data_IF_066905852872
#
_entry.id   IF_066905852872
#
_cell.length_a   1.000
_cell.length_b   1.000
_cell.length_c   1.000
_cell.angle_alpha   90.00
_cell.angle_beta   90.00
_cell.angle_gamma   90.00
#
_symmetry.space_group_name_H-M   'P 1'
#
loop_
_entity.id
_entity.type
_entity.pdbx_description
1 polymer ?
#
# COMPACT_ATOMS: atom_id res chain seq x y z
N UNK A 1 15.93 -28.42 5.09
CA UNK A 1 14.34 -28.71 4.06
C UNK A 1 14.81 -29.60 3.07
N UNK A 2 14.41 -30.54 2.59
CA UNK A 2 14.63 -31.02 1.33
C UNK A 2 13.83 -30.88 0.02
N UNK A 3 13.48 -29.45 0.29
CA UNK A 3 12.22 -29.30 -0.67
C UNK A 3 10.82 -29.70 -0.54
N UNK A 4 10.86 -30.05 0.52
CA UNK A 4 8.91 -31.12 0.92
C UNK A 4 8.44 -29.95 1.65
N UNK A 5 9.15 -28.80 2.12
CA UNK A 5 8.10 -27.68 2.66
C UNK A 5 8.48 -26.53 1.82
N UNK A 6 7.77 -25.10 1.42
CA UNK A 6 8.12 -23.74 1.10
C UNK A 6 7.70 -23.04 1.94
N UNK A 7 7.95 -22.13 2.09
CA UNK A 7 7.96 -20.70 2.55
C UNK A 7 7.64 -19.72 1.56
N UNK A 8 6.62 -19.26 1.71
CA UNK A 8 6.09 -18.40 0.98
C UNK A 8 5.00 -17.71 1.66
N UNK A 9 4.60 -16.14 0.73
CA UNK A 9 3.51 -15.68 0.96
C UNK A 9 2.00 -16.30 1.06
N UNK A 10 0.65 -16.14 1.74
CA UNK A 10 -0.42 -16.34 1.73
C UNK A 10 -0.32 -16.58 0.11
N UNK A 11 -0.93 -15.66 -0.91
CA UNK A 11 -0.97 -16.12 -2.07
C UNK A 11 -0.56 -17.47 -2.60
N UNK A 12 0.75 -17.58 -2.33
CA UNK A 12 1.34 -19.07 -2.55
C UNK A 12 0.78 -20.28 -2.04
N UNK A 13 0.00 -20.16 -1.28
CA UNK A 13 -0.21 -21.21 -0.21
C UNK A 13 -1.88 -21.12 -0.75
N UNK A 14 -2.25 -20.32 -0.67
CA UNK A 14 -4.07 -20.26 -1.34
C UNK A 14 -3.73 -20.88 -3.21
N UNK A 15 -2.97 -20.46 -3.89
CA UNK A 15 -2.85 -21.05 -5.27
C UNK A 15 -2.38 -22.46 -5.02
N UNK A 16 -1.33 -23.08 -4.24
CA UNK A 16 -1.65 -24.58 -4.16
C UNK A 16 -2.64 -24.80 -3.31
N UNK A 17 -3.35 -24.43 -2.59
CA UNK A 17 -4.24 -24.78 -2.16
C UNK A 17 -5.35 -25.24 -2.89
N UNK A 18 -5.50 -24.36 -3.88
CA UNK A 18 -7.15 -24.18 -4.86
C UNK A 18 -6.51 -25.52 -6.27
N UNK A 19 -5.09 -24.87 -6.58
CA UNK A 19 -5.08 -25.94 -7.58
C UNK A 19 -3.83 -26.71 -7.49
N UNK A 20 -3.19 -27.14 -6.57
CA UNK A 20 -2.23 -27.33 -6.20
C UNK A 20 -0.79 -27.40 -7.15
N UNK A 21 -0.52 -26.15 -7.38
CA UNK A 21 0.31 -25.53 -8.26
C UNK A 21 0.59 -24.47 -6.79
N UNK A 22 1.96 -24.85 -6.93
CA UNK A 22 2.49 -23.52 -5.58
C UNK A 22 3.19 -22.36 -6.83
N UNK A 23 3.35 -21.14 -6.95
CA UNK A 23 3.33 -20.01 -7.52
C UNK A 23 3.34 -18.73 -6.50
N UNK A 24 4.81 -18.18 -6.46
CA UNK A 24 4.74 -16.46 -6.07
C UNK A 24 4.89 -15.64 -6.87
N UNK A 25 3.70 -15.28 -7.10
CA UNK A 25 3.21 -14.05 -8.20
C UNK A 25 4.18 -12.93 -7.70
N UNK A 26 4.86 -12.16 -9.12
CA UNK A 26 5.62 -10.87 -8.99
C UNK A 26 4.97 -9.92 -7.91
N UNK A 27 3.82 -9.54 -7.76
CA UNK A 27 3.56 -8.32 -7.03
C UNK A 27 3.17 -8.62 -5.42
N UNK A 28 2.94 -9.60 -4.99
CA UNK A 28 3.08 -10.21 -3.83
C UNK A 28 5.06 -10.59 -3.69
N UNK A 29 5.43 -11.25 -4.55
CA UNK A 29 7.21 -11.15 -3.74
C UNK A 29 7.88 -10.04 -3.87
N UNK A 30 7.42 -8.92 -4.62
CA UNK A 30 7.99 -7.74 -4.29
C UNK A 30 7.61 -7.17 -2.88
N UNK A 31 6.77 -7.61 -2.36
CA UNK A 31 6.62 -7.31 -0.55
C UNK A 31 7.14 -8.34 0.85
N UNK A 32 7.66 -9.27 -0.33
CA UNK A 32 8.51 -10.16 1.05
C UNK A 32 9.94 -9.76 1.21
N UNK A 33 10.07 -8.71 0.71
CA UNK A 33 11.87 -8.24 0.79
C UNK A 33 12.54 -9.06 0.29
N UNK A 34 12.32 -10.18 -0.24
CA UNK A 34 13.06 -11.29 -0.95
C UNK A 34 13.53 -11.21 -2.38
N UNK A 35 12.73 -9.75 -3.34
CA UNK A 35 12.70 -9.82 -4.38
C UNK A 35 13.33 -8.95 -4.57
N UNK A 36 14.20 -9.06 -5.60
CA UNK A 36 14.98 -8.08 -6.45
C UNK A 36 14.54 -7.10 -7.82
N UNK A 37 13.66 -6.07 -7.87
CA UNK A 37 13.20 -5.37 -8.51
C UNK A 37 13.37 -5.29 -10.17
N UNK A 38 14.85 -5.07 -10.01
CA UNK A 38 16.00 -5.10 -11.34
C UNK A 38 16.03 -6.12 -11.94
N UNK A 39 16.35 -7.41 -11.07
CA UNK A 39 16.82 -8.18 -11.66
C UNK A 39 15.43 -9.31 -12.39
N UNK A 40 14.15 -8.74 -11.57
CA UNK A 40 13.01 -9.41 -11.80
C UNK A 40 13.25 -10.98 -11.02
N UNK A 41 13.68 -11.41 -10.36
CA UNK A 41 14.09 -12.48 -9.23
C UNK A 41 14.42 -12.08 -7.77
N UNK A 42 14.44 -13.44 -7.15
CA UNK A 42 14.50 -13.52 -5.90
C UNK A 42 16.31 -13.07 -5.53
N UNK A 43 16.55 -12.14 -4.63
CA UNK A 43 17.45 -10.94 -3.94
C UNK A 43 18.84 -12.10 -3.31
N UNK A 44 19.86 -12.40 -3.77
CA UNK A 44 20.90 -13.35 -3.59
C UNK A 44 21.02 -12.79 -2.44
N UNK A 45 21.36 -11.19 -2.35
CA UNK A 45 21.86 -10.69 -0.87
C UNK A 45 20.75 -10.83 0.24
N UNK A 46 19.41 -10.09 -0.33
CA UNK A 46 18.25 -10.57 0.92
C UNK A 46 18.33 -12.01 1.67
N UNK A 47 18.40 -13.07 0.51
CA UNK A 47 18.38 -14.39 0.87
C UNK A 47 19.16 -14.62 1.91
N UNK A 48 20.71 -14.36 1.89
CA UNK A 48 21.83 -14.28 2.34
C UNK A 48 21.41 -13.67 3.72
N UNK A 49 21.17 -12.75 4.09
CA UNK A 49 20.80 -11.44 4.94
C UNK A 49 19.76 -12.18 6.42
N UNK A 50 18.78 -12.83 5.36
CA UNK A 50 17.49 -13.69 6.12
C UNK A 50 17.59 -14.98 6.18
N UNK A 51 19.35 -15.61 5.92
CA UNK A 51 19.20 -16.96 6.15
C UNK A 51 18.28 -17.56 5.29
N UNK A 52 17.36 -17.36 4.61
CA UNK A 52 16.35 -18.13 3.76
C UNK A 52 17.16 -19.10 2.15
N UNK A 53 16.85 -20.04 2.16
CA UNK A 53 17.34 -21.06 1.43
C UNK A 53 16.34 -21.05 0.18
N UNK A 54 17.14 -20.57 -1.16
CA UNK A 54 16.11 -20.02 -2.36
C UNK A 54 15.37 -21.51 -2.32
N UNK A 55 15.99 -22.87 -2.03
CA UNK A 55 15.08 -23.84 -2.38
C UNK A 55 13.91 -24.13 -1.86
N UNK A 56 14.12 -23.56 -0.32
CA UNK A 56 12.11 -23.43 0.37
C UNK A 56 11.42 -22.46 -0.30
N UNK A 57 11.84 -21.84 -1.26
CA UNK A 57 10.85 -20.58 -2.19
C UNK A 57 10.28 -21.09 -3.06
N UNK A 58 8.97 -21.02 -3.19
CA UNK A 58 8.33 -21.47 -4.51
C UNK A 58 8.50 -20.57 -5.91
N UNK A 59 8.58 -21.48 -6.67
CA UNK A 59 8.50 -20.73 -8.06
C UNK A 59 8.09 -19.26 -8.20
N UNK A 60 9.22 -18.06 -8.53
CA UNK A 60 8.62 -16.91 -9.03
C UNK A 60 7.35 -17.09 -10.62
N UNK A 61 6.23 -16.57 -10.68
CA UNK A 61 5.42 -16.29 -11.87
C UNK A 61 4.78 -14.91 -12.40
N UNK A 62 4.44 -14.92 -13.43
CA UNK A 62 3.93 -13.59 -13.64
C UNK A 62 2.69 -13.31 -12.59
N UNK A 63 1.57 -12.42 -12.57
CA UNK A 63 0.69 -11.78 -11.69
C UNK A 63 -0.43 -12.74 -12.65
N UNK A 64 -0.06 -12.54 -14.35
CA UNK A 64 -0.71 -13.23 -15.02
C UNK A 64 -0.33 -14.93 -15.45
N UNK A 65 -0.53 -16.19 -14.47
CA UNK A 65 0.08 -17.26 -15.18
C UNK A 65 -1.21 -18.36 -14.67
N UNK A 66 -1.52 -19.57 -15.59
CA UNK A 66 -2.02 -20.23 -15.64
C UNK A 66 -1.49 -21.39 -14.15
N UNK A 67 -2.36 -21.65 -13.32
CA UNK A 67 -2.46 -21.99 -11.96
C UNK A 67 -2.53 -23.22 -12.49
N UNK A 68 -3.53 -23.65 -13.24
CA UNK A 68 -4.56 -24.64 -13.52
C UNK A 68 -5.64 -24.39 -12.49
N UNK A 69 -6.68 -25.61 -12.78
CA UNK A 69 -7.88 -25.50 -12.30
C UNK A 69 -8.22 -25.33 -10.66
N UNK A 70 -9.47 -24.48 -10.50
CA UNK A 70 -9.61 -24.40 -8.76
C UNK A 70 -10.31 -25.31 -8.31
N UNK A 71 -9.44 -26.57 -7.74
CA UNK A 71 -10.52 -27.68 -7.00
C UNK A 71 -10.92 -28.58 -7.77
N UNK A 72 -11.96 -29.24 -8.09
CA UNK A 72 -12.59 -30.22 -8.64
C UNK A 72 -13.41 -29.27 -9.74
N UNK A 73 -13.21 -28.17 -10.40
CA UNK A 73 -14.09 -27.09 -10.68
C UNK A 73 -13.24 -27.59 -12.28
N UNK A 74 -13.78 -26.98 -13.08
CA UNK A 74 -13.20 -26.43 -14.68
C UNK A 74 -13.42 -24.71 -14.53
N UNK A 75 -13.43 -24.16 -13.23
CA UNK A 75 -12.88 -22.97 -13.25
C UNK A 75 -11.17 -22.42 -13.11
N UNK A 76 -10.73 -21.83 -14.00
CA UNK A 76 -9.38 -21.77 -14.53
C UNK A 76 -8.58 -20.62 -13.10
N UNK A 77 -7.81 -20.86 -12.25
CA UNK A 77 -6.79 -19.95 -11.73
C UNK A 77 -5.55 -19.25 -13.03
N UNK A 78 -6.21 -17.81 -13.15
CA UNK A 78 -5.20 -17.45 -14.47
C UNK A 78 -4.70 -15.96 -13.95
N UNK A 79 -5.03 -15.64 -12.33
CA UNK A 79 -4.52 -14.29 -12.21
C UNK A 79 -4.67 -14.68 -10.66
N UNK A 80 -3.25 -14.10 -10.14
CA UNK A 80 -3.49 -13.85 -8.15
C UNK A 80 -1.98 -12.08 -8.47
N UNK A 81 -2.84 -11.71 -8.09
CA UNK A 81 -2.32 -10.14 -7.20
C UNK A 81 -2.89 -9.36 -6.19
N UNK A 82 -1.98 -8.88 -5.66
CA UNK A 82 -2.15 -7.61 -4.02
C UNK A 82 -2.82 -7.07 -4.49
N UNK A 83 -3.91 -7.43 -3.24
CA UNK A 83 -5.16 -5.99 -3.44
C UNK A 83 -5.01 -4.67 -4.14
N UNK A 84 -3.88 -3.82 -3.04
CA UNK A 84 -3.44 -2.76 -4.01
C UNK A 84 -2.89 -2.77 -5.28
N UNK A 85 -2.43 -3.57 -5.79
CA UNK A 85 -2.16 -4.05 -7.32
C UNK A 85 -3.12 -3.53 -8.43
N UNK A 86 -4.13 -4.36 -7.84
CA UNK A 86 -5.48 -4.48 -8.25
C UNK A 86 -6.24 -3.41 -7.92
N UNK A 87 -6.43 -2.25 -7.01
CA UNK A 87 -6.39 -1.44 -7.11
C UNK A 87 -6.36 -0.13 -8.10
N UNK A 88 -5.31 -0.28 -8.40
CA UNK A 88 -4.44 0.74 -9.15
C UNK A 88 -5.17 0.32 -10.60
N UNK A 89 -4.99 -0.99 -11.02
CA UNK A 89 -5.69 -1.70 -12.60
C UNK A 89 -6.95 -1.41 -12.24
N UNK A 90 -7.93 -1.23 -10.91
CA UNK A 90 -9.18 -1.50 -11.14
C UNK A 90 -9.75 -0.03 -11.35
N UNK A 91 -8.91 1.35 -10.84
CA UNK A 91 -9.14 2.86 -10.87
C UNK A 91 -9.17 3.45 -11.97
N UNK A 92 -7.63 2.65 -12.54
CA UNK A 92 -6.99 3.37 -13.42
C UNK A 92 -6.51 2.80 -14.60
N UNK A 93 -6.68 1.49 -14.43
CA UNK A 93 -6.23 0.89 -15.56
C UNK A 93 -4.28 0.56 -15.69
N UNK A 94 -3.54 0.15 -16.82
CA UNK A 94 -2.37 -0.41 -17.33
C UNK A 94 -2.14 1.32 -17.83
N UNK A 95 -3.04 2.35 -17.93
CA UNK A 95 -1.85 3.61 -18.77
C UNK A 95 -0.39 4.17 -17.99
N UNK A 96 -0.08 3.94 -18.75
CA UNK A 96 1.49 4.63 -17.76
C UNK A 96 1.10 6.33 -17.11
N UNK A 97 1.74 6.67 -16.03
CA UNK A 97 1.09 7.97 -15.66
C UNK A 97 0.00 7.99 -14.67
N UNK A 98 -0.79 6.62 -14.86
CA UNK A 98 -2.52 7.02 -14.03
C UNK A 98 -1.76 7.12 -12.70
N UNK A 99 -2.82 7.24 -11.54
CA UNK A 99 -2.50 7.54 -10.10
C UNK A 99 -3.81 7.08 -10.18
N UNK A 100 -4.00 6.54 -8.13
CA UNK A 100 -5.38 6.06 -8.06
C UNK A 100 -4.78 6.27 -6.19
N UNK A 101 -6.20 6.31 -5.68
CA UNK A 101 -5.95 7.07 -4.29
C UNK A 101 -7.31 5.71 -3.72
N UNK A 102 -6.37 4.91 -2.60
CA UNK A 102 -7.30 4.17 -1.88
C UNK A 102 -7.16 5.11 0.20
N UNK A 103 -8.62 5.26 -0.08
CA UNK A 103 -8.73 5.93 1.53
C UNK A 103 -9.57 4.32 2.16
N UNK A 104 -9.02 3.82 2.96
CA UNK A 104 -9.68 3.03 3.91
C UNK A 104 -8.58 2.99 5.20
N UNK A 105 -8.99 2.14 6.41
CA UNK A 105 -8.03 2.58 7.98
C UNK A 105 -6.79 3.06 7.52
N UNK A 106 -5.98 2.77 6.66
CA UNK A 106 -4.69 3.05 6.24
C UNK A 106 -5.08 3.58 4.34
N UNK A 107 -4.28 4.77 4.26
CA UNK A 107 -4.29 5.51 2.75
C UNK A 107 -3.30 4.67 1.89
N UNK A 108 -3.50 5.09 0.52
CA UNK A 108 -2.51 5.04 -0.40
C UNK A 108 -2.76 5.72 -1.45
N UNK A 109 -0.91 6.34 -2.52
CA UNK A 109 -1.26 6.90 -3.54
C UNK A 109 0.02 6.61 -4.26
N UNK A 110 -0.77 5.61 -5.14
CA UNK A 110 -0.36 4.79 -6.34
C UNK A 110 -0.13 5.29 -7.40
N UNK A 111 1.01 5.17 -8.12
CA UNK A 111 1.46 6.12 -9.61
C UNK A 111 1.65 4.40 -10.12
N UNK A 112 0.80 4.37 -11.88
CA UNK A 112 1.56 3.61 -12.93
C UNK A 112 2.98 4.01 -13.32
N UNK A 113 4.07 3.75 -12.97
CA UNK A 113 5.63 4.09 -13.38
C UNK A 113 5.96 3.20 -14.76
N UNK A 114 5.30 2.48 -15.60
CA UNK A 114 5.59 1.87 -16.44
C UNK A 114 6.05 0.67 -16.62
N UNK A 115 7.03 0.44 -18.03
CA UNK A 115 7.60 -1.24 -18.01
C UNK A 115 8.58 -0.63 -17.79
N UNK A 116 9.85 0.44 -16.66
CA UNK A 116 10.73 0.30 -16.13
C UNK A 116 10.63 0.58 -14.96
N UNK A 117 11.41 -0.45 -13.83
CA UNK A 117 11.51 -0.12 -12.27
C UNK A 117 11.79 1.60 -12.19
N UNK A 118 10.98 2.19 -11.09
CA UNK A 118 11.56 3.64 -10.68
C UNK A 118 11.66 3.10 -9.12
N UNK A 119 12.89 3.72 -8.34
CA UNK A 119 13.09 3.82 -7.36
C UNK A 119 12.97 5.48 -7.05
N UNK A 120 12.19 5.65 -5.98
CA UNK A 120 11.72 7.16 -5.15
C UNK A 120 11.93 6.78 -3.88
N UNK A 121 12.90 7.94 -3.34
CA UNK A 121 13.00 7.67 -2.12
C UNK A 121 12.30 8.32 -1.38
N UNK A 122 11.60 7.09 -0.46
CA UNK A 122 10.62 7.55 0.70
C UNK A 122 9.34 6.87 0.35
N UNK A 123 9.34 6.32 -1.39
CA UNK A 123 7.94 5.61 -1.51
C UNK A 123 8.34 4.18 -1.56
N UNK A 124 7.48 3.36 -2.16
CA UNK A 124 7.50 1.74 -2.32
C UNK A 124 7.68 1.67 -3.90
N UNK A 125 8.67 0.98 -4.38
CA UNK A 125 8.04 0.44 -6.14
C UNK A 125 7.82 -0.54 -5.84
N UNK A 126 7.14 -1.29 -6.77
CA UNK A 126 6.40 -2.80 -6.82
C UNK A 126 6.09 -3.21 -8.40
N UNK A 127 6.30 -4.44 -8.67
CA UNK A 127 5.80 -4.72 -9.89
C UNK A 127 4.07 -4.76 -9.29
N UNK A 128 2.99 -4.56 -10.43
CA UNK A 128 1.54 -4.53 -10.33
C UNK A 128 1.45 -5.46 -11.44
N UNK A 129 1.27 -5.26 -12.31
CA UNK A 129 1.27 -6.22 -13.13
C UNK A 129 1.95 -6.98 -14.00
N UNK A 130 2.47 -8.27 -14.78
CA UNK A 130 2.64 -9.22 -15.19
C UNK A 130 2.65 -10.07 -16.37
N UNK A 131 2.92 -10.58 -17.13
CA UNK A 131 2.52 -11.61 -18.02
C UNK A 131 3.96 -11.96 -18.74
N UNK A 132 3.79 -13.11 -19.82
CA UNK A 132 4.83 -13.84 -20.55
C UNK A 132 5.71 -12.57 -21.41
N UNK A 133 4.87 -11.37 -21.76
CA UNK A 133 5.48 -10.75 -22.66
C UNK A 133 5.92 -9.14 -22.39
N UNK A 134 5.00 -8.71 -20.98
CA UNK A 134 4.96 -7.18 -20.47
C UNK A 134 5.06 -7.48 -18.98
N UNK A 135 5.43 -6.32 -18.41
CA UNK A 135 5.86 -6.26 -16.90
C UNK A 135 5.73 -4.68 -16.63
N UNK A 136 4.34 -4.40 -15.66
CA UNK A 136 4.39 -2.65 -15.12
C UNK A 136 4.96 -2.81 -13.71
N UNK A 137 5.40 -1.44 -13.49
CA UNK A 137 6.27 -0.91 -12.25
C UNK A 137 4.95 -0.17 -11.58
N UNK A 138 4.63 0.11 -10.50
CA UNK A 138 4.09 0.91 -9.74
C UNK A 138 5.11 1.59 -8.55
N UNK A 139 4.83 2.84 -8.46
CA UNK A 139 5.16 3.39 -7.18
C UNK A 139 4.38 3.62 -6.03
N UNK A 140 4.17 3.58 -4.82
CA UNK A 140 3.34 3.63 -3.75
C UNK A 140 3.81 4.90 -2.52
N UNK A 141 2.94 5.85 -2.08
CA UNK A 141 2.84 5.83 -0.96
C UNK A 141 1.89 5.68 0.26
N UNK A 142 2.09 5.25 1.57
CA UNK A 142 1.00 4.82 2.18
C UNK A 142 0.90 5.90 3.40
N UNK A 143 -0.22 6.06 3.77
CA UNK A 143 -1.11 7.04 4.75
C UNK A 143 -1.30 6.01 6.08
N UNK A 144 -0.76 6.30 7.30
CA UNK A 144 -1.18 5.48 8.47
C UNK A 144 -2.04 6.12 9.14
N UNK A 145 -2.58 7.19 9.40
CA UNK A 145 -3.60 8.01 9.74
C UNK A 145 -4.77 8.03 8.65
N UNK A 146 -5.50 7.56 8.18
CA UNK A 146 -6.64 7.89 6.91
C UNK A 146 -7.92 7.76 8.10
N UNK A 147 -8.58 6.54 7.90
CA UNK A 147 -9.88 6.53 8.55
C UNK A 147 -9.64 6.63 9.65
N UNK A 148 -8.56 6.26 10.39
CA UNK A 148 -7.87 5.44 11.59
C UNK A 148 -7.94 6.71 12.18
N UNK A 149 -7.61 7.69 11.83
CA UNK A 149 -7.87 9.23 12.44
C UNK A 149 -9.10 9.45 13.03
N UNK A 150 -10.22 9.40 12.24
CA UNK A 150 -11.49 9.66 12.90
C UNK A 150 -11.78 9.16 14.00
N UNK A 151 -11.11 7.46 13.82
CA UNK A 151 -11.58 7.10 15.19
C UNK A 151 -10.83 7.54 16.44
N UNK A 152 -9.65 7.77 16.19
CA UNK A 152 -8.32 8.32 17.35
C UNK A 152 -9.09 9.80 17.48
N UNK A 153 -9.66 10.52 16.65
CA UNK A 153 -9.87 11.93 17.34
C UNK A 153 -11.85 11.78 17.35
N UNK A 154 -12.01 10.89 17.69
CA UNK A 154 -13.50 10.68 18.53
C UNK A 154 -12.95 10.23 19.91
N UNK A 155 -12.66 9.46 20.05
CA UNK A 155 -11.70 9.38 21.43
C UNK A 155 -11.18 10.72 21.91
N UNK A 156 -9.86 11.18 21.16
CA UNK A 156 -9.42 12.35 21.58
C UNK A 156 -10.66 13.45 22.04
N UNK A 157 -11.18 13.77 21.48
CA UNK A 157 -12.91 14.48 21.56
C UNK A 157 -13.86 14.32 22.79
N UNK A 158 -13.73 12.83 23.01
CA UNK A 158 -14.80 12.11 23.44
C UNK A 158 -16.67 12.46 22.97
N UNK A 159 -16.28 12.41 21.65
CA UNK A 159 -16.90 12.44 20.86
C UNK A 159 -18.05 11.30 20.04
N UNK A 160 -18.83 10.81 20.54
CA UNK A 160 -19.55 9.48 19.84
C UNK A 160 -19.98 9.25 18.57
N UNK A 161 -19.17 8.21 17.76
CA UNK A 161 -19.62 8.11 16.45
C UNK A 161 -20.20 9.02 15.34
N UNK A 162 -21.90 8.40 16.31
CA UNK A 162 -23.39 8.83 16.01
C UNK A 162 -23.54 10.72 15.90
N UNK A 163 -22.43 10.75 16.52
CA UNK A 163 -22.73 12.23 17.18
C UNK A 163 -21.33 13.10 16.46
N UNK A 164 -20.75 12.52 15.84
CA UNK A 164 -18.95 13.25 15.43
C UNK A 164 -19.55 14.14 14.11
N UNK A 165 -20.66 13.70 13.08
CA UNK A 165 -20.99 14.64 12.09
C UNK A 165 -20.09 15.02 10.94
N UNK A 166 -19.09 14.20 10.79
CA UNK A 166 -17.67 15.26 10.24
C UNK A 166 -18.04 15.85 9.21
N UNK A 167 -18.62 15.78 8.23
CA UNK A 167 -18.42 16.59 7.08
C UNK A 167 -19.15 18.20 7.71
N UNK A 168 -20.09 17.81 8.40
CA UNK A 168 -20.90 19.13 9.07
C UNK A 168 -20.18 20.25 9.78
N UNK A 169 -19.61 19.40 10.75
CA UNK A 169 -18.52 20.43 11.88
C UNK A 169 -17.34 20.73 10.78
N UNK A 170 -16.65 20.13 9.95
CA UNK A 170 -16.03 20.68 9.42
C UNK A 170 -15.89 21.59 8.14
N UNK A 171 -17.57 21.83 7.97
CA UNK A 171 -17.99 22.79 7.06
C UNK A 171 -18.06 24.12 7.87
N UNK A 172 -18.14 24.18 8.81
CA UNK A 172 -18.32 25.59 9.80
C UNK A 172 -17.28 26.48 9.94
N UNK A 173 -16.11 25.70 9.93
CA UNK A 173 -15.18 26.60 10.51
C UNK A 173 -13.75 26.69 9.30
N UNK A 174 -13.36 27.27 9.44
CA UNK A 174 -11.84 27.59 8.58
C UNK A 174 -11.23 27.48 10.06
N UNK A 175 -9.95 26.86 9.57
CA UNK A 175 -8.19 27.12 9.89
C UNK A 175 -7.30 27.61 9.08
N UNK A 176 -6.80 27.87 9.89
CA UNK A 176 -4.64 28.27 9.76
C UNK A 176 -4.09 26.99 10.34
N UNK A 177 -5.08 26.54 11.27
CA UNK A 177 -4.24 25.43 12.54
C UNK A 177 -4.00 24.25 11.37
N UNK A 178 -2.78 23.63 11.70
CA UNK A 178 -2.42 22.53 11.26
C UNK A 178 -2.56 21.47 12.13
N UNK A 179 -3.23 19.96 12.12
CA UNK A 179 -3.02 18.40 13.32
C UNK A 179 -2.02 17.94 12.08
N UNK A 180 -0.67 17.21 12.67
CA UNK A 180 0.04 16.12 12.56
C UNK A 180 -0.38 14.82 13.15
N UNK A 181 -0.52 13.90 12.51
CA UNK A 181 -1.08 12.67 13.19
C UNK A 181 -0.32 11.99 13.45
N UNK A 182 0.35 11.71 14.68
CA UNK A 182 2.08 11.00 15.02
C UNK A 182 1.57 10.16 16.11
N UNK A 183 0.55 9.17 16.52
CA UNK A 183 -0.02 8.39 17.00
C UNK A 183 -0.01 6.79 16.20
N UNK A 184 0.35 6.84 15.37
CA UNK A 184 0.39 5.75 14.35
C UNK A 184 2.05 5.77 13.45
N UNK A 185 2.41 6.79 13.78
CA UNK A 185 3.67 7.31 12.57
C UNK A 185 3.25 7.75 11.58
N UNK A 186 4.08 8.52 10.50
CA UNK A 186 3.99 8.93 9.31
C UNK A 186 4.97 7.83 8.78
N UNK A 187 4.00 6.77 7.64
CA UNK A 187 4.46 6.34 6.53
C UNK A 187 5.30 7.21 5.46
N UNK A 188 5.11 7.15 4.50
CA UNK A 188 5.82 7.66 3.33
C UNK A 188 4.96 9.11 3.12
N UNK A 189 6.07 10.29 2.93
CA UNK A 189 7.46 9.70 2.52
C UNK A 189 8.93 9.73 3.67
N UNK A 190 8.07 9.68 4.57
CA UNK A 190 8.90 10.19 5.93
C UNK A 190 9.21 9.21 6.97
N UNK A 191 8.48 7.88 6.99
CA UNK A 191 8.88 6.60 7.94
C UNK A 191 9.10 6.86 9.01
N UNK A 192 8.40 7.44 9.62
CA UNK A 192 8.54 8.05 11.38
C UNK A 192 7.67 7.01 12.22
N UNK A 193 8.38 6.65 13.60
CA UNK A 193 7.39 5.76 13.97
C UNK A 193 6.38 6.54 14.61
N UNK A 194 5.72 5.98 15.28
CA UNK A 194 4.76 6.66 16.26
C UNK A 194 5.16 7.67 17.43
N UNK A 195 4.60 8.80 17.35
CA UNK A 195 4.70 10.01 18.40
C UNK A 195 3.44 10.65 18.75
N UNK A 196 3.66 11.34 20.09
CA UNK A 196 2.45 12.31 20.38
C UNK A 196 1.99 13.64 18.74
N UNK A 197 0.74 13.36 19.06
CA UNK A 197 0.10 14.22 17.51
C UNK A 197 0.54 16.12 18.03
N UNK A 198 0.33 16.42 17.38
CA UNK A 198 1.54 17.76 16.79
C UNK A 198 -0.04 18.59 16.62
N UNK A 199 -0.86 19.51 17.26
CA UNK A 199 -1.03 20.70 17.02
C UNK A 199 -0.51 22.01 16.67
N UNK A 200 -0.79 22.78 15.59
CA UNK A 200 0.13 23.75 15.27
C UNK A 200 -0.94 25.04 14.93
N UNK A 201 -0.50 25.92 15.67
CA UNK A 201 -1.78 27.15 15.49
C UNK A 201 -3.19 26.86 15.91
N UNK A 202 -3.43 25.59 16.22
CA UNK A 202 -5.02 25.29 16.84
C UNK A 202 -4.79 25.37 18.57
N UNK A 203 -4.84 26.74 18.61
CA UNK A 203 -4.53 27.20 19.94
C UNK A 203 -5.48 27.17 21.08
N UNK A 204 -6.79 26.22 21.12
CA UNK A 204 -7.61 25.92 21.77
C UNK A 204 -8.14 24.84 21.47
N UNK A 205 -8.13 23.68 21.99
CA UNK A 205 -8.66 22.22 21.65
C UNK A 205 -10.77 22.61 22.32
N UNK A 206 -10.68 24.26 22.94
CA UNK A 206 -11.99 24.14 23.24
C UNK A 206 -12.84 24.81 21.82
N UNK A 207 -12.14 24.80 20.67
CA UNK A 207 -13.15 24.43 19.00
C UNK A 207 -12.76 22.96 18.47
N UNK A 208 -13.94 22.08 18.72
CA UNK A 208 -13.66 20.61 18.68
C UNK A 208 -14.29 21.08 16.82
N UNK A 209 -14.89 21.76 16.40
CA UNK A 209 -15.34 21.88 14.84
C UNK A 209 -13.84 22.25 14.25
N UNK A 210 -13.06 23.39 14.81
CA UNK A 210 -11.53 23.60 14.26
C UNK A 210 -10.87 22.63 14.14
N UNK A 211 -10.50 21.71 15.08
CA UNK A 211 -9.60 20.17 15.39
C UNK A 211 -9.90 19.31 14.43
N UNK A 212 -11.28 19.19 14.08
CA UNK A 212 -12.14 18.16 13.50
C UNK A 212 -11.68 18.69 11.82
N UNK A 213 -11.61 19.94 11.69
CA UNK A 213 -11.48 20.52 10.16
C UNK A 213 -9.98 20.30 10.05
N UNK A 214 -8.60 20.38 10.97
CA UNK A 214 -7.86 20.23 10.91
C UNK A 214 -7.09 18.93 10.48
N UNK A 215 -7.88 17.98 11.23
CA UNK A 215 -7.57 16.42 11.59
C UNK A 215 -8.12 16.19 9.40
N UNK A 216 -9.37 16.23 9.23
CA UNK A 216 -9.85 15.95 8.26
C UNK A 216 -8.95 16.43 6.92
N UNK A 217 -8.23 17.73 7.10
CA UNK A 217 -7.22 18.44 5.83
C UNK A 217 -5.86 17.69 5.96
N UNK A 218 -5.37 17.05 7.07
CA UNK A 218 -4.19 16.38 7.61
C UNK A 218 -4.12 15.04 6.68
N UNK A 219 -4.81 14.02 6.25
CA UNK A 219 -5.53 13.50 5.31
C UNK A 219 -5.06 14.05 4.01
N UNK A 220 -5.62 14.84 3.44
CA UNK A 220 -5.12 15.95 2.22
C UNK A 220 -3.58 15.95 1.93
N UNK A 221 -2.86 16.88 3.38
CA UNK A 221 -1.96 17.34 2.79
C UNK A 221 -0.91 15.81 3.26
N UNK A 222 -1.17 15.09 3.75
CA UNK A 222 -0.43 13.35 3.66
C UNK A 222 -0.31 12.64 2.20
N UNK A 223 -1.61 12.96 1.51
CA UNK A 223 -1.63 12.53 -0.12
C UNK A 223 -0.68 13.83 -0.97
N UNK A 224 -1.19 14.79 -0.78
CA UNK A 224 0.07 15.99 -1.31
C UNK A 224 1.56 15.69 -1.09
N UNK A 225 1.62 15.45 -0.05
CA UNK A 225 3.47 15.18 0.02
C UNK A 225 3.70 14.03 -0.79
N UNK A 226 3.31 13.11 -0.68
CA UNK A 226 3.41 11.68 -1.65
C UNK A 226 3.51 12.18 -3.05
N UNK A 227 2.39 12.89 -3.36
CA UNK A 227 2.58 13.80 -5.29
C UNK A 227 3.57 14.80 -5.33
N UNK A 228 4.27 15.08 -3.93
CA UNK A 228 5.24 16.12 -4.41
C UNK A 228 6.37 15.23 -4.40
N UNK A 229 6.74 13.54 -3.86
CA UNK A 229 7.47 13.60 -4.04
C UNK A 229 7.39 12.26 -5.36
N UNK A 230 6.47 12.11 -5.87
CA UNK A 230 6.19 11.94 -7.55
C UNK A 230 6.50 12.81 -8.19
N UNK A 231 6.31 14.11 -8.44
CA UNK A 231 6.18 14.81 -9.63
C UNK A 231 7.19 14.90 -10.25
N UNK A 232 8.44 14.91 -9.07
CA UNK A 232 10.11 15.23 -9.85
C UNK A 232 10.43 14.23 -10.84
N UNK A 233 9.51 12.64 -10.63
CA UNK A 233 10.12 11.43 -10.93
C UNK A 233 8.86 10.85 -12.31
N UNK A 234 8.25 11.51 -12.66
CA UNK A 234 7.27 11.02 -13.13
C UNK A 234 7.09 11.43 -14.53
N UNK A 235 8.28 12.32 -15.23
CA UNK A 235 8.72 12.97 -16.46
C UNK A 235 10.09 12.69 -16.72
#
# INVERSE_FOLDING_TARGET
NNGELYFGPLSAFLSQAMTGTAGVEESIACRSLLYDIHKGDWSDFALNLFGVSPQCLPPLVPVKYDFGYMLDSKIPLAVVIGDQQAALIGQAGLKLGSIATNFGTSGSVQFNAGQNPRIVNGLISSVFYSDENIKYFMVEGTINACNSLFYHLEEELGIAHDKMEWDYRASKTETDGIFIPGFNGLAAPYWKPGFNDIYIELYKRSDEDEVVRAGMESVGFLVNDILDFLEPNMF
#
